data_IF_924896130368
#
_entry.id   IF_924896130368
#
_cell.length_a   1.000
_cell.length_b   1.000
_cell.length_c   1.000
_cell.angle_alpha   90.00
_cell.angle_beta   90.00
_cell.angle_gamma   90.00
#
_symmetry.space_group_name_H-M   'P 1'
#
loop_
_entity.id
_entity.type
_entity.pdbx_description
1 polymer ?
#
# COMPACT_ATOMS: atom_id res chain seq x y z
N UNK A 1 26.73 7.25 -60.83
CA UNK A 1 25.62 6.29 -60.03
C UNK A 1 25.79 6.61 -58.76
N UNK A 2 24.84 7.88 -58.28
CA UNK A 2 24.98 8.47 -56.72
C UNK A 2 23.65 7.71 -55.70
N UNK A 3 24.35 7.53 -55.04
CA UNK A 3 23.11 6.38 -54.52
C UNK A 3 22.36 7.29 -53.29
N UNK A 4 21.12 7.20 -53.82
CA UNK A 4 19.80 7.96 -52.21
C UNK A 4 19.74 7.32 -51.32
N UNK A 5 20.66 7.96 -50.37
CA UNK A 5 21.14 7.39 -48.89
C UNK A 5 20.07 8.48 -48.31
N UNK A 6 19.71 9.59 -48.40
CA UNK A 6 19.34 10.69 -47.72
C UNK A 6 17.60 10.28 -47.42
N UNK A 7 16.73 9.60 -48.76
CA UNK A 7 15.64 9.05 -48.40
C UNK A 7 15.20 8.29 -47.70
N UNK A 8 16.14 7.15 -47.51
CA UNK A 8 15.85 6.16 -46.30
C UNK A 8 15.65 6.47 -44.97
N UNK A 9 16.57 7.09 -44.40
CA UNK A 9 17.01 7.80 -43.29
C UNK A 9 15.96 8.18 -42.76
N UNK A 10 15.26 9.19 -43.75
CA UNK A 10 13.79 10.52 -43.22
C UNK A 10 12.82 9.49 -43.02
N UNK A 11 12.73 7.95 -44.05
CA UNK A 11 11.10 7.24 -43.85
C UNK A 11 11.16 6.65 -42.42
N UNK A 12 12.55 6.16 -41.46
CA UNK A 12 12.75 5.67 -40.32
C UNK A 12 12.77 6.50 -39.17
N UNK A 13 13.41 7.51 -39.63
CA UNK A 13 13.68 8.76 -38.63
C UNK A 13 12.45 9.16 -38.11
N UNK A 14 11.31 9.38 -38.69
CA UNK A 14 9.95 9.96 -38.56
C UNK A 14 9.31 9.34 -37.54
N UNK A 15 8.79 8.06 -37.62
CA UNK A 15 8.42 7.12 -36.74
C UNK A 15 8.96 6.81 -35.41
N UNK A 16 10.55 7.37 -35.33
CA UNK A 16 11.48 6.96 -33.91
C UNK A 16 11.34 8.42 -33.37
N UNK A 17 11.20 8.85 -34.29
CA UNK A 17 10.74 10.98 -33.30
C UNK A 17 9.55 10.99 -33.03
N UNK A 18 8.59 10.79 -34.01
CA UNK A 18 7.65 10.46 -33.03
C UNK A 18 6.87 9.92 -32.01
N UNK A 19 7.75 8.70 -31.88
CA UNK A 19 7.62 7.91 -30.69
C UNK A 19 8.16 8.43 -29.30
N UNK A 20 9.26 9.35 -29.76
CA UNK A 20 10.11 9.62 -28.69
C UNK A 20 9.66 11.04 -28.31
N UNK A 21 8.81 11.66 -28.84
CA UNK A 21 8.12 13.40 -28.60
C UNK A 21 6.44 12.43 -28.12
N UNK A 22 5.93 11.56 -28.35
CA UNK A 22 5.08 10.90 -27.27
C UNK A 22 5.51 10.37 -26.20
N UNK A 23 7.00 9.60 -26.24
CA UNK A 23 7.07 9.19 -24.99
C UNK A 23 7.92 10.42 -23.59
N UNK A 24 8.34 11.62 -24.92
CA UNK A 24 8.66 12.85 -23.97
C UNK A 24 7.21 13.25 -23.34
N UNK A 25 6.42 13.60 -24.19
CA UNK A 25 4.82 14.37 -23.84
C UNK A 25 4.31 13.43 -22.48
N UNK A 26 4.34 12.35 -22.82
CA UNK A 26 4.06 11.59 -21.71
C UNK A 26 4.47 11.79 -20.10
N UNK A 27 6.20 11.41 -20.35
CA UNK A 27 6.93 12.01 -19.73
C UNK A 27 6.59 13.38 -18.61
N UNK A 28 6.44 14.07 -19.44
CA UNK A 28 6.49 15.86 -19.41
C UNK A 28 5.13 16.27 -18.62
N UNK A 29 4.02 15.25 -18.85
CA UNK A 29 2.64 15.43 -18.55
C UNK A 29 3.14 14.60 -17.03
N UNK A 30 3.76 13.58 -16.79
CA UNK A 30 4.12 12.87 -15.87
C UNK A 30 4.86 13.58 -15.09
N UNK A 31 6.02 14.41 -15.41
CA UNK A 31 6.61 14.88 -14.62
C UNK A 31 6.12 15.69 -13.79
N UNK A 32 4.77 16.50 -13.47
CA UNK A 32 4.19 17.14 -12.81
C UNK A 32 4.61 16.95 -11.62
N UNK A 33 5.39 15.38 -11.32
CA UNK A 33 5.89 14.49 -9.74
C UNK A 33 6.92 14.54 -9.67
N UNK A 34 7.69 15.16 -9.04
CA UNK A 34 8.64 15.78 -8.69
C UNK A 34 9.81 15.10 -8.69
N UNK A 35 9.89 13.61 -8.23
CA UNK A 35 10.60 12.27 -8.14
C UNK A 35 11.07 11.46 -8.71
N UNK A 36 9.91 11.70 -9.53
CA UNK A 36 9.70 9.63 -10.78
C UNK A 36 10.37 10.99 -12.40
N UNK A 37 10.81 12.28 -12.18
CA UNK A 37 10.97 12.73 -13.24
C UNK A 37 12.41 12.24 -14.23
N UNK A 38 12.95 12.00 -13.38
CA UNK A 38 14.45 12.07 -13.26
C UNK A 38 14.87 10.08 -14.17
N UNK A 39 13.82 9.03 -13.25
CA UNK A 39 13.98 7.96 -13.63
C UNK A 39 13.15 7.52 -15.08
N UNK A 40 12.19 8.13 -15.07
CA UNK A 40 11.65 8.66 -16.93
C UNK A 40 12.48 8.97 -17.48
N UNK A 41 13.16 10.14 -17.55
CA UNK A 41 14.20 10.61 -17.94
C UNK A 41 15.40 9.11 -18.69
N UNK A 42 16.14 8.94 -17.55
CA UNK A 42 17.17 7.94 -17.98
C UNK A 42 16.29 6.57 -18.84
N UNK A 43 15.24 6.10 -18.82
CA UNK A 43 14.59 5.14 -19.25
C UNK A 43 14.47 5.67 -20.83
N UNK A 44 14.18 6.51 -21.02
CA UNK A 44 13.63 7.35 -22.37
C UNK A 44 15.15 7.58 -22.97
N UNK A 45 15.75 7.66 -22.52
CA UNK A 45 17.06 7.67 -23.21
C UNK A 45 17.72 6.88 -23.58
N UNK A 46 17.61 5.42 -22.31
CA UNK A 46 17.83 4.10 -22.51
C UNK A 46 17.34 3.67 -23.56
N UNK A 47 15.96 3.81 -23.80
CA UNK A 47 14.96 3.33 -24.85
C UNK A 47 15.50 3.42 -26.29
N UNK A 48 15.80 5.18 -26.69
CA UNK A 48 16.14 5.93 -27.38
C UNK A 48 17.27 5.15 -27.78
N UNK A 49 18.53 4.99 -27.05
CA UNK A 49 19.92 4.40 -27.43
C UNK A 49 20.02 2.96 -28.32
N UNK A 50 18.73 2.59 -27.54
CA UNK A 50 18.49 0.71 -27.61
C UNK A 50 18.11 0.98 -29.11
N UNK A 51 17.08 2.12 -29.56
CA UNK A 51 16.40 2.00 -30.90
C UNK A 51 17.53 2.07 -31.92
N UNK A 52 18.22 3.15 -31.55
CA UNK A 52 19.37 3.42 -32.64
C UNK A 52 20.13 2.32 -32.86
N UNK A 53 20.76 1.78 -31.57
CA UNK A 53 21.87 0.72 -31.58
C UNK A 53 21.33 -0.67 -32.48
N UNK A 54 20.23 -0.86 -32.18
CA UNK A 54 18.92 -1.98 -32.67
C UNK A 54 19.00 -1.66 -34.39
N UNK A 55 18.41 -0.37 -34.87
CA UNK A 55 18.61 -0.19 -36.26
C UNK A 55 19.81 -0.23 -36.78
N UNK A 56 20.75 0.29 -36.17
CA UNK A 56 22.44 0.17 -36.68
C UNK A 56 23.10 -1.33 -37.01
N UNK A 57 22.73 -2.05 -36.47
CA UNK A 57 22.63 -3.62 -35.78
C UNK A 57 21.85 -4.36 -37.22
N UNK A 58 20.79 -3.66 -37.03
CA UNK A 58 19.80 -4.44 -38.38
C UNK A 58 20.43 -4.28 -39.46
N UNK A 59 20.61 -2.78 -39.75
CA UNK A 59 21.00 -2.72 -41.07
C UNK A 59 22.30 -2.93 -41.96
N UNK A 60 23.21 -3.21 -40.54
CA UNK A 60 24.79 -3.60 -40.80
C UNK A 60 24.31 -5.02 -40.79
N UNK A 61 23.73 -5.80 -40.33
CA UNK A 61 23.53 -7.10 -40.90
C UNK A 61 22.92 -7.81 -41.60
N UNK A 62 21.74 -7.31 -41.88
CA UNK A 62 21.01 -7.73 -43.04
C UNK A 62 20.99 -7.14 -44.45
N UNK A 63 22.02 -7.65 -44.89
CA UNK A 63 22.72 -6.90 -46.37
C UNK A 63 21.34 -7.73 -47.22
N UNK A 64 20.89 -6.61 -48.30
CA UNK A 64 19.86 -6.89 -49.38
C UNK A 64 18.83 -5.80 -49.51
N UNK A 65 18.17 -5.62 -50.96
CA UNK A 65 17.19 -4.97 -51.07
C UNK A 65 15.76 -6.26 -51.72
N UNK A 66 15.97 -7.22 -51.28
CA UNK A 66 15.18 -8.04 -51.27
C UNK A 66 13.78 -8.24 -50.91
N UNK A 67 12.58 -8.83 -51.27
CA UNK A 67 11.76 -9.34 -50.77
C UNK A 67 11.75 -9.92 -49.38
N UNK A 68 12.38 -10.50 -49.17
CA UNK A 68 13.15 -11.62 -47.91
C UNK A 68 13.65 -10.33 -46.66
N UNK A 69 14.68 -9.69 -47.25
CA UNK A 69 15.41 -8.90 -46.46
C UNK A 69 14.41 -7.61 -45.97
N UNK A 70 13.63 -7.34 -46.71
CA UNK A 70 12.51 -6.16 -46.34
C UNK A 70 11.58 -7.23 -45.12
N UNK A 71 10.87 -8.06 -45.70
CA UNK A 71 9.43 -8.68 -44.78
C UNK A 71 10.69 -8.97 -43.40
N UNK A 72 12.21 -9.98 -42.84
CA UNK A 72 13.05 -9.89 -41.79
C UNK A 72 12.99 -8.02 -41.45
N UNK A 73 13.46 -7.09 -42.22
CA UNK A 73 13.63 -5.84 -40.85
C UNK A 73 12.33 -5.09 -40.16
N UNK A 74 11.38 -5.37 -41.38
CA UNK A 74 9.55 -5.10 -40.75
C UNK A 74 9.44 -5.84 -39.90
N UNK A 75 9.77 -7.05 -39.37
CA UNK A 75 9.30 -8.05 -38.56
C UNK A 75 10.15 -7.81 -37.13
N UNK A 76 11.47 -7.14 -37.42
CA UNK A 76 12.28 -6.89 -36.22
C UNK A 76 12.04 -5.48 -35.55
N UNK A 77 11.68 -4.57 -36.69
CA UNK A 77 10.91 -3.19 -36.22
C UNK A 77 10.09 -3.75 -35.49
N UNK A 78 9.06 -3.98 -35.51
CA UNK A 78 7.71 -4.55 -35.10
C UNK A 78 7.76 -5.31 -33.77
N UNK A 79 8.83 -6.13 -33.75
CA UNK A 79 8.83 -6.81 -32.70
C UNK A 79 9.72 -5.73 -31.59
N UNK A 80 10.67 -4.51 -31.74
CA UNK A 80 11.34 -3.85 -31.04
C UNK A 80 9.79 -2.60 -30.96
N UNK A 81 9.26 -2.46 -31.48
CA UNK A 81 8.22 -1.69 -30.87
C UNK A 81 7.44 -2.24 -30.09
N UNK A 82 6.82 -3.64 -29.98
CA UNK A 82 6.34 -4.35 -28.63
C UNK A 82 7.37 -4.24 -27.34
N UNK A 83 8.38 -4.48 -27.75
CA UNK A 83 9.23 -4.66 -26.61
C UNK A 83 8.90 -3.24 -25.96
N UNK A 84 9.29 -2.16 -27.28
CA UNK A 84 9.43 -0.52 -26.49
C UNK A 84 7.58 -0.12 -26.02
N UNK A 85 6.78 -0.69 -26.35
CA UNK A 85 5.93 -0.65 -25.60
C UNK A 85 5.13 -1.35 -24.66
N UNK A 86 6.11 -2.57 -24.32
CA UNK A 86 5.33 -3.13 -23.13
C UNK A 86 6.38 -2.90 -22.21
N UNK A 87 7.89 -2.14 -22.49
CA UNK A 87 8.16 -1.85 -21.10
C UNK A 87 7.90 -0.39 -20.61
N UNK A 88 7.31 0.40 -21.56
CA UNK A 88 6.69 1.56 -21.53
C UNK A 88 5.14 1.42 -20.54
N UNK A 89 4.13 0.39 -20.76
CA UNK A 89 3.16 0.24 -20.29
C UNK A 89 3.56 -0.40 -18.79
N UNK A 90 4.62 -0.97 -18.48
CA UNK A 90 5.22 -1.77 -17.46
C UNK A 90 5.64 -0.68 -16.22
N UNK A 91 6.05 0.38 -16.57
CA UNK A 91 6.49 1.47 -15.72
C UNK A 91 5.59 2.44 -15.63
N UNK A 92 4.63 2.32 -16.66
CA UNK A 92 3.34 3.49 -16.68
C UNK A 92 2.97 2.54 -15.57
N UNK A 93 2.70 1.57 -15.45
CA UNK A 93 2.23 0.78 -14.73
C UNK A 93 2.60 0.83 -12.62
N UNK A 94 3.64 0.48 -12.90
CA UNK A 94 4.72 1.06 -11.78
C UNK A 94 4.35 2.08 -11.14
N UNK A 95 4.89 3.56 -11.67
CA UNK A 95 4.70 4.26 -11.40
C UNK A 95 3.39 4.98 -10.50
N UNK A 96 1.83 4.55 -11.43
CA UNK A 96 0.60 5.02 -11.04
C UNK A 96 0.11 3.73 -9.94
N UNK A 97 0.73 2.78 -10.25
CA UNK A 97 0.21 1.64 -8.88
C UNK A 97 0.36 2.22 -7.46
N UNK A 98 1.08 3.10 -7.06
CA UNK A 98 1.58 3.51 -6.02
C UNK A 98 0.38 4.61 -5.36
N UNK A 99 0.09 5.43 -6.30
CA UNK A 99 -0.62 6.61 -6.44
C UNK A 99 -2.05 5.92 -6.73
N UNK A 100 -2.66 5.04 -7.41
CA UNK A 100 -4.00 4.32 -7.50
C UNK A 100 -4.32 3.64 -6.26
N UNK A 101 -2.61 2.83 -5.50
CA UNK A 101 -3.35 2.07 -4.58
C UNK A 101 -3.53 2.79 -3.01
N UNK A 102 -2.51 4.07 -2.55
CA UNK A 102 -2.46 4.55 -1.60
C UNK A 102 -3.51 6.20 -1.30
N UNK A 103 -4.19 6.13 -0.69
CA UNK A 103 -5.04 7.88 -0.92
C UNK A 103 -4.63 8.59 0.28
N UNK A 104 -3.53 9.31 -0.03
CA UNK A 104 -3.08 9.89 1.49
C UNK A 104 -4.21 10.89 2.23
N UNK A 105 -4.86 11.61 3.26
CA UNK A 105 -6.18 12.38 3.83
C UNK A 105 -5.41 13.03 4.77
N UNK A 106 -5.64 14.45 4.73
CA UNK A 106 -5.45 15.42 5.82
C UNK A 106 -6.71 16.34 5.83
N UNK A 107 -7.15 15.81 7.26
CA UNK A 107 -8.44 16.30 7.68
C UNK A 107 -8.10 17.11 8.57
N UNK A 108 -7.83 18.60 8.24
CA UNK A 108 -7.53 19.77 8.63
C UNK A 108 -8.62 19.97 10.16
N UNK A 109 -9.87 19.91 9.63
CA UNK A 109 -11.16 20.24 10.38
C UNK A 109 -11.08 19.45 11.66
N UNK A 110 -11.00 18.05 11.57
CA UNK A 110 -10.88 16.80 12.63
C UNK A 110 -9.95 17.36 13.61
N UNK A 111 -8.72 17.55 12.89
CA UNK A 111 -7.41 18.09 13.26
C UNK A 111 -7.47 19.19 14.47
N UNK A 112 -8.18 20.43 14.08
CA UNK A 112 -8.67 21.45 14.70
C UNK A 112 -9.77 21.28 15.99
N UNK A 113 -10.76 20.42 15.56
CA UNK A 113 -11.62 19.71 17.02
C UNK A 113 -10.72 19.05 18.19
N UNK A 114 -10.01 17.92 17.55
CA UNK A 114 -9.39 17.24 18.45
C UNK A 114 -8.36 17.97 19.33
N UNK A 115 -7.51 19.30 18.95
CA UNK A 115 -6.65 19.45 19.70
C UNK A 115 -7.69 20.36 20.87
N UNK A 116 -8.61 21.02 20.64
CA UNK A 116 -10.12 21.67 21.68
C UNK A 116 -10.81 20.30 22.91
N UNK A 117 -10.18 18.86 22.39
CA UNK A 117 -10.99 17.64 23.00
C UNK A 117 -9.63 17.66 24.45
N UNK A 118 -9.87 17.70 25.50
CA UNK A 118 -8.78 17.20 26.47
C UNK A 118 -8.60 15.77 26.77
N UNK A 119 -9.68 14.85 26.05
CA UNK A 119 -9.55 13.20 26.16
C UNK A 119 -8.44 13.01 25.08
N UNK A 120 -8.13 13.89 24.19
CA UNK A 120 -7.45 13.22 23.14
C UNK A 120 -5.96 14.05 23.62
N UNK A 121 -4.47 13.08 23.40
CA UNK A 121 -3.47 13.69 23.39
C UNK A 121 -2.72 13.24 21.56
N UNK A 122 -2.42 14.72 21.38
CA UNK A 122 -1.30 14.56 20.28
C UNK A 122 -0.06 13.58 20.25
N UNK A 123 -0.32 13.18 19.49
CA UNK A 123 1.42 12.49 19.51
C UNK A 123 2.03 12.76 18.42
N UNK A 124 3.43 13.13 18.02
CA UNK A 124 4.43 13.29 17.53
C UNK A 124 5.64 13.19 18.12
N UNK A 125 6.41 12.42 17.40
CA UNK A 125 7.35 11.65 17.03
C UNK A 125 8.29 11.62 16.09
N UNK A 126 9.88 11.99 16.22
CA UNK A 126 10.55 11.82 14.82
C UNK A 126 11.45 10.53 14.93
N UNK A 127 11.66 9.92 14.10
CA UNK A 127 12.89 9.11 13.99
C UNK A 127 13.23 8.95 12.63
N UNK A 128 14.24 8.38 12.64
CA UNK A 128 14.96 8.86 10.95
C UNK A 128 14.96 9.60 9.99
N UNK A 129 15.26 11.08 10.82
CA UNK A 129 14.44 12.06 10.20
C UNK A 129 13.27 12.32 9.30
N UNK A 130 12.36 11.30 10.13
CA UNK A 130 10.80 11.49 9.95
C UNK A 130 9.74 11.65 11.17
N UNK A 131 9.25 12.37 10.59
CA UNK A 131 8.12 13.12 11.64
C UNK A 131 6.94 12.57 11.59
N UNK A 132 6.04 11.52 12.74
CA UNK A 132 5.31 11.33 12.35
C UNK A 132 4.53 11.63 13.69
N UNK A 133 2.70 11.86 13.03
CA UNK A 133 2.06 12.61 13.99
C UNK A 133 0.86 11.39 14.29
N UNK A 134 -0.27 11.69 15.11
CA UNK A 134 -0.94 10.61 15.53
C UNK A 134 -1.84 11.06 16.91
N UNK A 135 -2.56 10.17 17.27
CA UNK A 135 -3.94 10.71 18.36
C UNK A 135 -3.71 9.77 19.30
N UNK A 136 -3.78 9.43 21.05
CA UNK A 136 -3.80 8.65 21.57
C UNK A 136 -5.22 9.16 22.50
N UNK A 137 -6.01 8.47 22.89
CA UNK A 137 -7.40 8.60 23.47
C UNK A 137 -6.72 7.65 24.71
N UNK A 138 -6.85 8.61 26.16
CA UNK A 138 -6.51 7.81 27.15
C UNK A 138 -8.11 7.72 28.10
N UNK A 139 -7.94 6.34 28.34
CA UNK A 139 -9.67 6.31 28.86
C UNK A 139 -9.30 6.02 31.10
N UNK A 140 -8.03 5.72 30.84
CA UNK A 140 -8.05 5.36 32.04
C UNK A 140 -6.70 5.98 33.19
N UNK A 141 -6.88 6.73 34.11
CA UNK A 141 -5.82 7.02 34.84
C UNK A 141 -4.63 6.09 35.54
N UNK A 142 -3.70 6.45 35.43
CA UNK A 142 -2.34 5.26 35.32
C UNK A 142 -2.13 4.71 34.58
N UNK A 143 -1.50 3.29 34.66
CA UNK A 143 -0.99 2.81 33.74
C UNK A 143 -2.24 1.68 33.22
N UNK A 144 -2.20 1.41 31.55
CA UNK A 144 -3.23 0.72 30.90
C UNK A 144 -2.93 -0.15 29.63
N UNK A 145 -3.52 -0.62 29.87
CA UNK A 145 -3.41 -1.58 28.30
C UNK A 145 -3.51 -0.86 26.88
N UNK A 146 -2.98 -1.10 25.72
CA UNK A 146 -2.99 -0.29 24.89
C UNK A 146 -3.39 -0.80 23.91
N UNK A 147 -4.37 -0.67 22.48
CA UNK A 147 -4.74 -1.05 21.34
C UNK A 147 -3.88 0.18 20.58
N UNK A 148 -3.30 -0.24 19.55
CA UNK A 148 -2.19 0.34 18.56
C UNK A 148 -3.06 -0.01 17.40
N UNK A 149 -4.24 1.10 16.85
CA UNK A 149 -5.06 0.75 15.59
C UNK A 149 -4.13 1.40 14.41
N UNK A 150 -3.97 0.55 13.22
CA UNK A 150 -3.39 0.77 11.91
C UNK A 150 -5.28 1.26 11.02
N UNK A 151 -4.92 2.00 10.57
CA UNK A 151 -6.53 2.52 9.83
C UNK A 151 -6.10 1.58 8.47
N UNK A 152 -7.86 2.04 7.39
CA UNK A 152 -8.33 1.87 5.94
C UNK A 152 -6.95 2.69 5.10
N UNK A 153 -7.28 2.55 3.96
CA UNK A 153 -6.60 2.78 3.58
C UNK A 153 -7.70 4.57 3.61
N UNK A 154 -7.22 5.78 2.92
CA UNK A 154 -7.87 6.78 3.39
C UNK A 154 -8.02 7.51 4.52
N UNK A 155 -7.74 6.60 6.06
CA UNK A 155 -8.08 6.96 6.80
C UNK A 155 -7.00 8.31 7.62
N UNK A 156 -7.02 9.18 8.07
CA UNK A 156 -6.28 9.44 8.88
C UNK A 156 -7.21 9.83 10.48
N UNK A 157 -5.80 9.84 11.63
CA UNK A 157 -6.10 9.77 13.06
C UNK A 157 -7.07 10.83 13.64
N UNK A 158 -7.05 11.67 12.94
CA UNK A 158 -7.77 12.85 13.34
C UNK A 158 -9.46 12.76 13.75
N UNK A 159 -9.30 12.17 11.68
CA UNK A 159 -10.69 12.14 11.52
C UNK A 159 -11.44 11.02 11.60
N UNK A 160 -10.98 9.82 12.72
CA UNK A 160 -11.10 8.52 13.46
C UNK A 160 -11.50 9.03 14.81
N UNK A 161 -10.80 9.68 15.29
CA UNK A 161 -11.05 10.03 16.35
C UNK A 161 -11.95 11.02 17.11
N UNK A 162 -12.40 11.88 15.79
CA UNK A 162 -13.58 12.67 15.88
C UNK A 162 -15.15 11.97 15.58
N UNK A 163 -15.06 11.16 14.71
CA UNK A 163 -16.17 10.16 14.05
C UNK A 163 -16.58 9.25 15.12
N UNK A 164 -15.23 8.71 16.10
CA UNK A 164 -15.25 7.93 17.42
C UNK A 164 -16.33 8.84 18.43
N UNK A 165 -15.79 10.11 18.71
CA UNK A 165 -16.58 10.68 20.11
C UNK A 165 -17.98 10.93 19.53
N UNK A 166 -18.46 11.30 17.92
CA UNK A 166 -19.77 11.41 17.88
C UNK A 166 -20.87 10.08 17.93
N UNK A 167 -19.95 9.35 17.06
CA UNK A 167 -20.66 8.04 17.54
C UNK A 167 -20.45 7.07 18.71
N UNK A 168 -20.37 7.69 19.61
CA UNK A 168 -19.93 6.87 21.19
C UNK A 168 -19.08 5.32 20.85
N UNK A 169 -18.51 5.20 20.21
CA UNK A 169 -17.75 3.87 19.44
C UNK A 169 -16.60 3.26 20.99
N UNK A 170 -16.08 4.51 21.43
CA UNK A 170 -15.29 4.61 22.83
C UNK A 170 -15.56 3.30 23.48
N UNK A 171 -17.43 2.72 24.02
CA UNK A 171 -17.04 2.01 25.30
C UNK A 171 -16.96 0.39 24.45
N UNK A 172 -16.80 0.80 23.30
CA UNK A 172 -16.00 -1.20 23.38
C UNK A 172 -14.63 -1.59 23.24
N UNK A 173 -13.72 -0.32 23.98
CA UNK A 173 -12.61 -0.21 24.29
C UNK A 173 -12.46 -0.04 26.27
N UNK A 174 -13.47 0.11 26.43
CA UNK A 174 -13.34 0.10 28.21
C UNK A 174 -12.03 -0.59 28.89
N UNK A 175 -11.23 -0.10 29.88
CA UNK A 175 -10.19 -0.49 29.86
C UNK A 175 -8.88 -0.26 28.98
N UNK A 176 -9.22 -0.21 28.19
CA UNK A 176 -8.32 0.26 27.11
C UNK A 176 -7.82 1.93 26.98
N UNK A 177 -6.24 2.09 26.82
CA UNK A 177 -6.35 3.33 25.70
C UNK A 177 -6.02 3.01 24.19
N UNK A 178 -5.99 3.88 23.35
CA UNK A 178 -6.25 3.62 21.99
C UNK A 178 -5.21 4.60 21.09
N UNK A 179 -4.55 4.28 20.33
CA UNK A 179 -3.40 4.73 19.51
C UNK A 179 -3.62 4.86 18.16
N UNK A 180 -3.63 5.91 17.88
CA UNK A 180 -3.48 5.69 15.88
C UNK A 180 -2.41 6.79 15.73
N UNK A 181 -1.42 6.06 14.93
CA UNK A 181 -0.71 7.31 14.52
C UNK A 181 -0.92 6.98 12.71
N UNK A 182 -0.42 8.77 12.26
CA UNK A 182 -1.05 8.46 10.73
C UNK A 182 0.25 7.67 9.70
N UNK A 183 -0.19 7.42 9.21
CA UNK A 183 0.81 6.52 7.80
C UNK A 183 1.62 7.47 6.99
N UNK A 184 3.08 7.58 6.88
CA UNK A 184 4.05 8.28 6.24
C UNK A 184 2.72 8.76 5.01
N UNK A 185 2.66 10.46 4.78
CA UNK A 185 1.69 11.21 4.07
C UNK A 185 0.34 11.26 4.25
N UNK A 186 0.03 10.91 5.26
CA UNK A 186 -1.46 10.39 5.81
C UNK A 186 -1.41 11.79 7.57
N UNK A 187 -2.18 12.01 7.07
CA UNK A 187 -3.01 13.22 8.44
C UNK A 187 -1.22 13.96 8.62
N UNK A 188 -0.86 14.36 9.82
CA UNK A 188 0.52 15.18 9.83
C UNK A 188 1.67 14.76 9.55
N UNK A 189 1.72 13.23 9.43
CA UNK A 189 2.55 12.23 8.64
C UNK A 189 3.52 12.62 7.82
N UNK A 190 4.93 12.97 7.52
CA UNK A 190 5.56 13.35 6.78
C UNK A 190 6.50 12.30 5.97
N UNK A 191 6.16 12.34 4.70
CA UNK A 191 6.86 11.09 3.83
C UNK A 191 5.71 10.42 3.07
N UNK A 192 6.09 9.67 2.01
CA UNK A 192 5.48 8.47 0.95
C UNK A 192 5.14 8.08 1.63
N UNK A 193 4.42 7.23 1.07
CA UNK A 193 3.05 5.68 1.95
C UNK A 193 3.98 4.76 1.17
N UNK A 194 3.93 3.65 1.37
CA UNK A 194 4.53 2.15 0.58
C UNK A 194 4.65 1.67 1.94
N UNK A 195 4.36 -0.12 1.41
CA UNK A 195 4.32 -0.93 2.56
C UNK A 195 5.43 -0.92 3.65
N UNK A 196 7.45 -0.42 2.87
CA UNK A 196 8.05 -0.21 3.89
C UNK A 196 7.82 0.79 5.00
N UNK A 197 7.27 1.79 4.26
CA UNK A 197 7.35 3.01 5.23
C UNK A 197 6.51 3.04 6.11
N UNK A 198 5.33 2.29 5.60
CA UNK A 198 4.41 2.12 6.86
C UNK A 198 4.76 1.22 8.06
N UNK A 199 5.20 0.04 7.53
CA UNK A 199 6.25 -0.82 8.30
C UNK A 199 6.85 -0.72 9.33
N UNK A 200 7.86 0.79 8.60
CA UNK A 200 8.98 1.28 9.72
C UNK A 200 8.01 2.38 10.44
N UNK A 201 7.11 3.20 10.22
CA UNK A 201 5.79 3.85 11.38
C UNK A 201 5.48 2.79 12.39
N UNK A 202 4.81 1.78 11.78
CA UNK A 202 4.22 0.86 13.15
C UNK A 202 5.18 0.17 13.76
N UNK A 203 6.32 -0.01 13.48
CA UNK A 203 7.61 -0.26 14.61
C UNK A 203 7.79 0.70 15.41
N UNK A 204 8.10 1.97 14.78
CA UNK A 204 8.30 3.12 15.52
C UNK A 204 7.29 3.22 16.63
N UNK A 205 5.88 3.29 15.93
CA UNK A 205 4.95 3.27 16.95
C UNK A 205 4.64 2.77 18.50
N UNK A 206 5.06 1.47 17.85
CA UNK A 206 5.02 0.59 18.78
C UNK A 206 6.36 0.76 20.07
N UNK A 207 7.08 1.07 19.24
CA UNK A 207 8.97 1.07 20.02
C UNK A 207 8.67 2.76 21.21
N UNK A 208 7.77 3.29 20.46
CA UNK A 208 7.42 4.92 20.87
C UNK A 208 6.58 4.12 22.43
N UNK A 209 5.23 3.86 22.46
CA UNK A 209 4.06 3.37 22.98
C UNK A 209 4.87 2.72 24.19
N UNK A 210 5.64 1.80 23.98
CA UNK A 210 6.18 0.72 24.66
C UNK A 210 6.80 1.95 25.95
N UNK A 211 7.43 3.15 25.66
CA UNK A 211 8.34 4.22 26.40
C UNK A 211 7.26 5.10 27.30
N UNK A 212 6.29 4.92 27.28
CA UNK A 212 5.15 5.58 27.99
C UNK A 212 4.59 5.29 28.99
N UNK A 213 4.75 5.99 30.26
CA UNK A 213 4.28 5.30 32.13
C UNK A 213 3.19 5.04 31.97
N UNK A 214 1.94 5.92 30.81
CA UNK A 214 0.88 5.36 31.30
C UNK A 214 0.48 4.23 30.19
N UNK A 215 1.03 3.45 29.62
CA UNK A 215 0.82 1.98 28.66
C UNK A 215 1.28 1.30 29.26
N UNK A 216 0.48 0.29 29.95
CA UNK A 216 1.26 -0.78 30.13
C UNK A 216 2.06 -1.86 28.73
N UNK A 217 3.41 -2.06 28.43
CA UNK A 217 3.88 -2.70 28.04
C UNK A 217 3.79 -4.37 27.69
N UNK A 218 3.10 -4.82 28.68
CA UNK A 218 3.09 -5.87 28.69
C UNK A 218 1.77 -6.68 27.86
N UNK A 219 0.12 -5.77 27.79
CA UNK A 219 -0.85 -5.44 27.35
C UNK A 219 -1.10 -4.72 26.09
N UNK A 220 -0.42 -5.14 25.05
CA UNK A 220 -0.33 -4.21 24.02
C UNK A 220 -1.04 -5.12 22.86
N UNK A 221 -2.44 -4.33 22.62
CA UNK A 221 -3.12 -5.37 21.03
C UNK A 221 -2.99 -4.65 20.12
N UNK A 222 -2.31 -5.36 18.79
CA UNK A 222 -2.46 -4.91 17.30
C UNK A 222 -3.80 -4.83 16.93
N UNK A 223 -4.66 -3.29 16.03
CA UNK A 223 -5.62 -3.82 15.33
C UNK A 223 -5.46 -3.20 14.20
N UNK A 224 -5.88 -3.82 13.23
CA UNK A 224 -5.75 -3.07 11.60
C UNK A 224 -7.10 -3.53 10.94
N UNK A 225 -7.33 -2.79 9.82
CA UNK A 225 -8.26 -2.55 9.14
C UNK A 225 -7.96 -2.73 7.87
N UNK A 226 -8.67 -3.53 7.32
CA UNK A 226 -8.19 -2.94 5.37
C UNK A 226 -6.78 -2.87 5.18
N UNK A 227 -6.13 -2.07 4.36
CA UNK A 227 -4.61 -2.14 4.08
C UNK A 227 -4.15 -2.52 5.36
N UNK A 228 -4.21 -1.67 6.60
CA UNK A 228 -4.05 -1.63 8.21
C UNK A 228 -3.83 -3.29 8.53
N UNK A 229 -4.27 -3.96 8.04
CA UNK A 229 -4.30 -5.48 8.63
C UNK A 229 -2.95 -6.15 8.43
N UNK A 230 -2.65 -5.89 6.97
CA UNK A 230 -1.25 -5.66 6.49
C UNK A 230 -0.19 -5.42 7.37
N UNK A 231 -0.15 -4.31 7.94
CA UNK A 231 0.57 -3.22 8.70
C UNK A 231 0.68 -4.29 10.29
N UNK A 232 -0.84 -4.55 10.86
CA UNK A 232 -0.60 -5.15 11.81
C UNK A 232 -0.23 -6.51 12.27
N UNK A 233 -0.26 -7.34 10.87
CA UNK A 233 0.44 -8.84 10.65
C UNK A 233 1.87 -8.29 10.58
N UNK A 234 2.60 -7.48 9.78
CA UNK A 234 4.00 -6.92 10.31
C UNK A 234 4.39 -7.10 11.25
N UNK A 235 3.85 -6.42 12.04
CA UNK A 235 4.49 -5.84 13.64
C UNK A 235 4.30 -7.28 14.60
N UNK A 236 3.15 -7.62 14.54
CA UNK A 236 3.18 -8.83 15.32
C UNK A 236 3.83 -9.95 14.77
N UNK A 237 4.31 -9.99 13.43
CA UNK A 237 5.52 -11.04 13.55
C UNK A 237 7.09 -10.40 13.95
N UNK A 238 7.07 -9.07 14.46
CA UNK A 238 8.02 -8.82 14.58
C UNK A 238 8.08 -8.60 16.54
N UNK A 239 7.07 -8.61 17.28
CA UNK A 239 6.71 -7.96 18.56
C UNK A 239 5.58 -8.44 18.91
N UNK A 240 6.54 -8.66 20.21
CA UNK A 240 5.71 -9.51 21.36
C UNK A 240 4.27 -9.10 21.68
N UNK A 241 3.02 -9.07 21.26
CA UNK A 241 1.99 -8.38 21.59
C UNK A 241 0.83 -9.56 22.12
N UNK A 242 -0.16 -8.85 23.13
CA UNK A 242 -0.86 -9.65 23.77
C UNK A 242 -2.10 -10.23 23.00
N UNK A 243 -2.40 -9.41 21.59
CA UNK A 243 -3.86 -9.68 20.53
C UNK A 243 -3.61 -8.76 19.52
N UNK A 244 -4.12 -9.61 18.91
CA UNK A 244 -4.17 -9.20 17.28
C UNK A 244 -5.62 -9.43 16.56
N UNK A 245 -5.98 -8.23 15.96
CA UNK A 245 -7.52 -8.29 15.56
C UNK A 245 -7.47 -7.31 14.28
N UNK A 246 -7.90 -8.09 13.27
CA UNK A 246 -8.19 -8.16 11.87
C UNK A 246 -9.22 -7.72 11.25
N UNK A 247 -9.43 -6.43 10.63
CA UNK A 247 -10.94 -5.98 10.46
C UNK A 247 -10.56 -6.38 8.75
N UNK A 248 -11.55 -7.07 8.02
CA UNK A 248 -11.39 -7.34 6.77
C UNK A 248 -10.02 -7.27 6.04
N UNK A 249 -9.16 -8.54 6.42
CA UNK A 249 -7.78 -8.89 6.30
C UNK A 249 -7.73 -9.46 4.78
N UNK A 250 -6.59 -9.47 4.48
CA UNK A 250 -6.16 -10.11 3.05
C UNK A 250 -4.92 -11.01 3.24
N UNK A 251 -4.33 -11.34 2.18
CA UNK A 251 -3.53 -12.36 2.23
C UNK A 251 -2.00 -11.66 1.62
N UNK A 252 -1.95 -11.16 0.79
CA UNK A 252 -0.77 -10.57 -0.22
C UNK A 252 -1.38 -9.20 -0.69
N UNK A 253 -0.68 -8.41 -1.00
CA UNK A 253 -0.78 -6.64 -1.72
C UNK A 253 -1.45 -7.14 -2.96
N UNK A 254 -0.18 -8.00 -3.57
CA UNK A 254 -0.59 -8.87 -4.75
C UNK A 254 -2.55 -9.01 -5.23
N UNK A 255 -2.95 -9.81 -4.72
CA UNK A 255 -4.12 -10.54 -4.19
C UNK A 255 -4.97 -9.02 -4.29
N UNK A 256 -4.45 -7.83 -3.37
CA UNK A 256 -5.38 -6.92 -2.97
C UNK A 256 -5.43 -5.91 -4.22
N UNK A 257 -4.48 -5.86 -4.78
CA UNK A 257 -4.38 -4.77 -6.30
C UNK A 257 -5.13 -5.58 -7.35
N UNK A 258 -5.40 -6.90 -7.44
CA UNK A 258 -5.90 -7.79 -8.12
C UNK A 258 -7.62 -8.07 -7.72
N UNK A 259 -8.01 -7.46 -6.71
CA UNK A 259 -9.58 -7.11 -6.41
C UNK A 259 -9.73 -6.25 -6.94
N UNK A 260 -9.14 -4.68 -6.72
CA UNK A 260 -9.61 -3.51 -7.91
C UNK A 260 -9.38 -3.89 -9.52
N UNK A 261 -8.10 -4.18 -9.53
CA UNK A 261 -7.91 -4.49 -11.23
C UNK A 261 -7.13 -6.01 -11.43
N UNK A 262 -8.41 -6.81 -12.01
CA UNK A 262 -7.59 -8.11 -12.00
C UNK A 262 -6.65 -8.15 -13.66
N UNK A 263 -5.41 -7.80 -13.35
CA UNK A 263 -4.20 -7.56 -14.33
C UNK A 263 -2.68 -8.21 -13.72
N UNK A 264 -2.91 -8.52 -12.57
CA UNK A 264 -1.39 -8.69 -11.63
C UNK A 264 -0.78 -10.43 -12.04
N UNK A 265 -1.37 -10.94 -13.50
CA UNK A 265 -0.86 -11.93 -13.01
C UNK A 265 0.54 -12.54 -13.80
N UNK A 266 0.98 -13.88 -13.93
CA UNK A 266 1.80 -14.31 -14.04
C UNK A 266 3.50 -13.12 -14.03
N UNK A 267 4.09 -12.60 -15.31
CA UNK A 267 5.12 -12.22 -15.47
C UNK A 267 4.32 -10.69 -14.65
N UNK A 268 3.60 -9.97 -15.13
CA UNK A 268 2.82 -8.97 -14.43
C UNK A 268 3.05 -7.94 -12.58
N UNK A 269 2.75 -10.20 -12.06
CA UNK A 269 2.93 -9.61 -10.58
C UNK A 269 4.16 -8.68 -9.93
N UNK A 270 5.10 -9.03 -10.77
CA UNK A 270 6.80 -8.56 -10.27
C UNK A 270 6.84 -6.87 -10.36
N UNK A 271 5.71 -6.66 -11.22
CA UNK A 271 5.31 -4.79 -11.12
C UNK A 271 4.64 -4.34 -9.87
N UNK A 272 4.15 -5.46 -9.00
CA UNK A 272 3.42 -4.56 -7.45
C UNK A 272 4.69 -4.70 -6.92
N UNK A 273 4.95 -3.53 -6.13
CA UNK A 273 5.90 -3.34 -5.14
C UNK A 273 5.35 -2.70 -3.73
N UNK A 274 4.37 -2.37 -4.17
CA UNK A 274 3.88 -2.84 -2.08
C UNK A 274 3.17 -4.40 -2.04
N UNK A 275 4.09 -4.69 -1.45
CA UNK A 275 3.89 -6.69 -1.31
C UNK A 275 2.74 -6.87 -0.27
N UNK A 276 2.67 -6.56 0.78
CA UNK A 276 2.32 -6.76 2.31
C UNK A 276 1.73 -8.18 2.45
N UNK A 277 3.01 -8.99 2.62
CA UNK A 277 2.78 -10.55 2.61
C UNK A 277 2.47 -10.66 3.63
N UNK A 278 0.83 -10.54 3.61
CA UNK A 278 0.39 -10.93 5.11
C UNK A 278 0.88 -12.29 6.02
N UNK A 279 0.33 -13.26 4.53
CA UNK A 279 0.24 -14.89 5.17
C UNK A 279 2.32 -15.08 5.43
N UNK A 280 3.09 -14.54 4.61
CA UNK A 280 4.37 -14.69 5.00
C UNK A 280 4.47 -14.11 7.21
N UNK A 281 3.92 -12.86 7.02
CA UNK A 281 4.07 -12.27 8.39
C UNK A 281 3.38 -13.03 9.17
N UNK A 282 2.10 -13.45 8.66
CA UNK A 282 1.10 -14.63 9.99
C UNK A 282 1.95 -15.80 10.16
N UNK A 283 2.77 -16.56 9.68
CA UNK A 283 3.72 -17.41 9.86
C UNK A 283 4.62 -17.35 11.24
N UNK A 284 4.81 -16.23 11.69
CA UNK A 284 5.90 -16.21 12.73
C UNK A 284 5.06 -15.46 13.91
N UNK A 285 3.91 -15.61 13.85
CA UNK A 285 2.74 -14.53 14.64
C UNK A 285 2.31 -15.97 15.39
N UNK A 286 2.57 -16.34 17.17
CA UNK A 286 2.66 -17.09 17.58
C UNK A 286 1.15 -16.80 18.72
N UNK A 287 0.42 -16.13 19.09
CA UNK A 287 -1.25 -15.78 19.51
C UNK A 287 -1.97 -16.11 18.07
N UNK A 288 -3.24 -16.41 18.55
CA UNK A 288 -4.34 -16.92 18.14
C UNK A 288 -5.20 -15.25 18.11
N UNK A 289 -4.85 -15.20 16.46
CA UNK A 289 -6.11 -13.32 16.40
C UNK A 289 -7.59 -13.48 16.31
N UNK A 290 -8.45 -12.47 16.09
CA UNK A 290 -8.90 -11.97 15.64
C UNK A 290 -9.30 -12.10 14.16
N UNK A 291 -10.01 -13.04 13.38
CA UNK A 291 -10.10 -12.21 11.76
C UNK A 291 -11.51 -11.81 11.51
N UNK A 292 -11.99 -10.24 11.24
CA UNK A 292 -13.44 -10.43 10.77
C UNK A 292 -13.56 -9.98 9.48
N UNK A 293 -14.32 -11.10 9.11
CA UNK A 293 -14.57 -11.25 7.63
C UNK A 293 -15.77 -10.90 7.13
N UNK A 294 -16.36 -10.38 6.25
CA UNK A 294 -18.37 -10.25 5.91
C UNK A 294 -17.75 -10.56 4.25
N UNK A 295 -19.19 -11.43 4.21
CA UNK A 295 -19.50 -11.56 3.08
C UNK A 295 -19.82 -10.66 1.78
N UNK A 296 -20.36 -10.07 2.58
CA UNK A 296 -21.06 -8.77 1.60
C UNK A 296 -19.97 -7.58 1.01
N UNK A 297 -18.43 -7.78 1.81
CA UNK A 297 -17.08 -6.82 1.55
C UNK A 297 -17.56 -6.85 0.02
N UNK A 298 -17.21 -5.76 -0.75
CA UNK A 298 -17.49 -5.75 -1.94
C UNK A 298 -15.77 -5.15 -2.62
N UNK A 299 -15.16 -5.20 -1.54
CA UNK A 299 -13.11 -4.87 -1.75
C UNK A 299 -12.73 -6.14 -1.94
N UNK A 300 -12.50 -6.73 -0.92
CA UNK A 300 -11.95 -7.95 0.14
C UNK A 300 -12.82 -8.94 -0.16
N UNK A 301 -12.39 -9.76 -1.15
CA UNK A 301 -12.91 -11.37 -0.85
C UNK A 301 -12.47 -12.62 0.15
N UNK A 302 -13.39 -13.14 0.22
CA UNK A 302 -13.30 -13.65 1.98
C UNK A 302 -12.04 -14.72 1.63
N UNK A 303 -11.77 -15.20 0.38
CA UNK A 303 -10.92 -16.32 -0.01
C UNK A 303 -9.79 -15.85 0.57
N UNK A 304 -9.37 -14.62 0.41
CA UNK A 304 -8.22 -14.03 0.62
C UNK A 304 -7.92 -13.84 2.33
N UNK A 305 -9.48 -13.35 2.85
CA UNK A 305 -8.81 -13.88 4.32
C UNK A 305 -8.90 -15.12 5.02
N UNK A 306 -9.72 -16.15 4.26
CA UNK A 306 -9.60 -17.91 4.96
C UNK A 306 -7.59 -18.08 4.69
N UNK A 307 -7.50 -17.50 3.33
CA UNK A 307 -5.69 -17.71 2.92
C UNK A 307 -4.59 -16.83 4.27
N UNK A 308 -5.42 -16.08 4.23
CA UNK A 308 -4.66 -15.19 6.00
C UNK A 308 -4.61 -16.12 7.00
N UNK A 309 -6.05 -16.74 7.43
CA UNK A 309 -6.44 -17.71 8.46
C UNK A 309 -5.82 -18.53 8.57
N UNK A 310 -5.65 -19.19 7.49
CA UNK A 310 -4.65 -20.53 7.43
C UNK A 310 -3.30 -20.44 7.72
N UNK A 311 -2.42 -19.50 7.13
CA UNK A 311 -1.29 -19.07 7.25
C UNK A 311 -0.97 -19.24 9.04
N UNK A 312 -1.78 -18.66 9.70
CA UNK A 312 -1.32 -18.67 11.39
C UNK A 312 -1.09 -19.80 12.05
N UNK A 313 0.03 -20.31 13.03
CA UNK A 313 0.39 -21.70 13.19
C UNK A 313 0.10 -21.93 14.30
N UNK A 314 -1.17 -21.31 15.07
CA UNK A 314 -2.04 -21.67 16.63
C UNK A 314 -3.37 -21.66 16.06
N UNK A 315 -3.96 -20.87 14.65
CA UNK A 315 -4.84 -21.06 14.10
C UNK A 315 -5.32 -19.56 14.12
N UNK A 316 -6.53 -19.48 14.07
CA UNK A 316 -7.48 -18.18 14.38
C UNK A 316 -9.18 -18.01 14.37
N UNK A 317 -9.53 -16.99 15.12
CA UNK A 317 -10.44 -16.63 15.71
C UNK A 317 -11.14 -16.02 14.52
N UNK A 318 -11.52 -17.07 13.03
CA UNK A 318 -12.08 -16.41 12.32
C UNK A 318 -13.96 -16.60 12.30
N UNK A 319 -14.26 -14.94 12.00
CA UNK A 319 -15.53 -15.12 12.42
C UNK A 319 -16.32 -14.49 11.02
N UNK A 320 -17.32 -14.85 10.50
CA UNK A 320 -18.23 -14.15 9.67
C UNK A 320 -19.55 -13.24 9.45
N UNK A 321 -19.45 -12.25 9.05
CA UNK A 321 -20.65 -10.88 8.91
C UNK A 321 -21.04 -11.30 7.96
N UNK A 322 -22.35 -11.23 7.75
CA UNK A 322 -23.47 -11.76 6.65
C UNK A 322 -23.95 -10.15 5.94
N UNK A 323 -23.55 -9.17 6.55
CA UNK A 323 -24.28 -8.41 5.91
C UNK A 323 -23.23 -6.71 5.63
N UNK A 324 -21.85 -6.93 6.38
CA UNK A 324 -21.23 -5.79 6.07
C UNK A 324 -20.61 -5.26 5.44
N UNK A 325 -20.87 -4.08 4.42
CA UNK A 325 -20.19 -3.52 3.70
C UNK A 325 -18.62 -3.02 3.52
N UNK A 326 -17.77 -2.93 2.89
CA UNK A 326 -16.29 -2.48 3.28
C UNK A 326 -16.16 -1.26 4.47
N UNK A 327 -16.56 0.06 3.80
CA UNK A 327 -16.69 0.48 4.50
C UNK A 327 -17.69 0.99 5.51
N UNK A 328 -18.12 -0.27 6.04
CA UNK A 328 -19.19 0.16 7.29
C UNK A 328 -18.88 -0.82 8.59
N UNK A 329 -17.69 -1.61 8.45
CA UNK A 329 -16.76 -1.90 9.40
C UNK A 329 -17.04 -1.29 11.44
N UNK A 330 -16.52 0.04 11.00
CA UNK A 330 -16.72 0.80 12.36
C UNK A 330 -17.78 0.98 12.74
N UNK A 331 -18.58 1.08 11.43
CA UNK A 331 -20.16 1.41 12.42
C UNK A 331 -21.27 0.39 12.38
N UNK A 332 -20.94 -1.27 12.30
CA UNK A 332 -21.46 -2.17 12.74
C UNK A 332 -21.07 -2.64 14.29
N UNK A 333 -22.64 -2.75 15.08
CA UNK A 333 -22.55 -3.10 16.13
C UNK A 333 -21.68 -4.47 16.63
N UNK A 334 -22.04 -5.83 15.56
CA UNK A 334 -22.12 -7.00 15.46
C UNK A 334 -20.00 -7.12 15.55
N UNK A 335 -19.55 -6.24 14.45
CA UNK A 335 -18.36 -5.89 13.96
C UNK A 335 -17.41 -5.90 16.04
N UNK A 336 -18.16 -5.00 16.43
CA UNK A 336 -17.29 -4.29 17.79
C UNK A 336 -17.64 -4.71 18.80
N UNK A 337 -18.77 -5.30 19.12
CA UNK A 337 -19.01 -7.10 19.84
C UNK A 337 -18.43 -7.92 20.16
N UNK A 338 -17.74 -7.77 18.97
CA UNK A 338 -16.93 -8.87 18.88
C UNK A 338 -14.99 -8.74 19.06
N UNK A 339 -14.81 -7.08 18.79
CA UNK A 339 -13.56 -6.41 18.62
C UNK A 339 -13.74 -6.50 20.77
N UNK A 340 -14.74 -6.30 21.33
CA UNK A 340 -14.98 -5.89 22.87
C UNK A 340 -14.41 -6.78 23.41
N UNK A 341 -15.45 -8.21 22.95
CA UNK A 341 -15.38 -9.46 23.63
C UNK A 341 -13.91 -10.12 23.35
N UNK A 342 -13.11 -10.01 22.69
CA UNK A 342 -11.82 -10.47 22.35
C UNK A 342 -10.97 -9.83 23.12
N UNK A 343 -10.76 -8.39 23.29
CA UNK A 343 -10.40 -7.44 23.80
C UNK A 343 -10.10 -7.90 25.35
N UNK A 344 -11.49 -8.10 26.15
CA UNK A 344 -12.15 -8.71 27.52
C UNK A 344 -11.09 -9.59 27.47
N UNK A 345 -10.94 -11.04 26.68
CA UNK A 345 -10.66 -11.74 27.09
C UNK A 345 -9.01 -12.00 26.60
N UNK A 346 -8.28 -11.25 26.25
CA UNK A 346 -7.19 -11.25 26.56
C UNK A 346 -6.45 -10.56 27.15
N UNK A 347 -7.46 -9.55 28.23
CA UNK A 347 -6.66 -9.29 29.58
C UNK A 347 -6.36 -9.26 30.59
N UNK A 348 -8.13 -10.60 30.24
CA UNK A 348 -7.87 -11.93 31.73
C UNK A 348 -6.89 -12.94 31.49
N UNK A 349 -6.47 -13.47 30.26
CA UNK A 349 -5.16 -14.21 30.35
C UNK A 349 -3.73 -13.78 30.63
#
# INVERSE_FOLDING_TARGET
MGVKTGDNIKKYLLPTFLMCIITLLLFLYLAKMEKLALGFLLMAILLLVMNVLFRLLINKGIRGNGFISKTIKTFLFLFLVLINLTITFSNTIILFSDEMFFYPNQDKESYEKNLKNKKYTEIQFESNNKEYSGWLLKKEEGRAPLVIYFGGNGECSARRFLMNKESNYWHYFDGYNFLMVDYPGYGNSKGTPSDDSMFEMAVKAYDYAITRKDVDSNHIVLMGYSIGTGVATYLASLRNVHGLILMAPYDEGISLYNSMIDIFHGPMKYLVRNKFESTKYAKSVDLQPLLLVSKADELIPNELSIHLSDAFPNGSKLNFLEDVKHGFFWEDKEVLEHVKEYLQEVVYE
#
